data_IF_321263812459
#
_entry.id   IF_321263812459
#
_cell.length_a   1.000
_cell.length_b   1.000
_cell.length_c   1.000
_cell.angle_alpha   90.00
_cell.angle_beta   90.00
_cell.angle_gamma   90.00
#
_symmetry.space_group_name_H-M   'P 1'
#
loop_
_entity.id
_entity.type
_entity.pdbx_description
1 polymer ?
#
# COMPACT_ATOMS: atom_id res chain seq x y z
N UNK A 1 10.25 2.71 -5.97
CA UNK A 1 8.95 2.66 -5.72
C UNK A 1 8.29 1.69 -6.03
N UNK A 2 8.24 0.77 -5.13
CA UNK A 2 7.24 -0.47 -5.47
C UNK A 2 5.74 -0.02 -5.16
N UNK A 3 5.14 -0.30 -6.20
CA UNK A 3 3.43 0.22 -6.36
C UNK A 3 2.42 -0.40 -6.13
N UNK A 4 1.38 -0.45 -5.14
CA UNK A 4 0.10 -1.32 -5.21
C UNK A 4 0.35 -2.40 -6.54
N UNK A 5 0.18 -3.73 -6.09
CA UNK A 5 -0.15 -4.81 -7.56
C UNK A 5 -0.81 -4.35 -9.06
N UNK A 6 -1.57 -3.41 -8.78
CA UNK A 6 -1.85 -3.18 -10.03
C UNK A 6 -0.67 -1.83 -10.41
N UNK A 7 -0.29 -2.45 -11.67
CA UNK A 7 0.97 -1.90 -12.43
C UNK A 7 0.63 -0.13 -12.97
N UNK A 8 -0.85 0.08 -12.55
CA UNK A 8 -1.01 1.45 -13.25
C UNK A 8 -0.50 2.90 -12.21
N UNK A 9 0.06 2.13 -11.11
CA UNK A 9 0.89 3.47 -10.42
C UNK A 9 2.51 3.77 -10.98
N UNK A 10 2.79 2.35 -11.43
CA UNK A 10 3.81 2.58 -11.94
C UNK A 10 4.51 3.36 -12.90
N UNK A 11 3.38 2.83 -13.95
CA UNK A 11 2.95 3.70 -15.66
C UNK A 11 2.36 4.87 -15.50
N UNK A 12 1.55 5.61 -14.10
CA UNK A 12 1.46 6.72 -13.58
C UNK A 12 2.65 7.59 -13.50
N UNK A 13 3.45 7.22 -12.59
CA UNK A 13 5.06 8.10 -12.23
C UNK A 13 5.71 8.05 -13.67
N UNK A 14 5.79 6.73 -14.65
CA UNK A 14 6.59 7.51 -16.27
C UNK A 14 5.91 8.30 -16.79
N UNK A 15 4.52 8.37 -16.99
CA UNK A 15 3.54 9.33 -17.63
C UNK A 15 4.08 11.15 -16.63
N UNK A 16 3.74 10.98 -15.56
CA UNK A 16 4.48 12.17 -15.07
C UNK A 16 6.07 12.63 -15.71
N UNK A 17 6.71 11.67 -15.47
CA UNK A 17 7.99 11.66 -15.86
C UNK A 17 8.14 12.50 -17.32
N UNK A 18 7.73 11.80 -18.17
CA UNK A 18 7.46 12.09 -19.74
C UNK A 18 6.92 13.55 -19.69
N UNK A 19 5.86 13.85 -19.22
CA UNK A 19 5.25 15.14 -19.43
C UNK A 19 5.83 16.30 -18.60
N UNK A 20 6.49 16.19 -17.48
CA UNK A 20 7.20 16.98 -17.01
C UNK A 20 8.26 17.56 -17.77
N UNK A 21 9.09 16.16 -18.18
CA UNK A 21 10.11 16.89 -19.15
C UNK A 21 9.76 17.57 -20.83
N UNK A 22 8.41 16.88 -21.46
CA UNK A 22 7.87 17.55 -22.67
C UNK A 22 7.29 19.07 -22.07
N UNK A 23 7.33 19.60 -21.22
CA UNK A 23 6.76 21.17 -20.61
C UNK A 23 8.50 22.09 -20.01
N UNK A 24 9.21 21.02 -20.61
CA UNK A 24 10.53 22.22 -19.55
C UNK A 24 10.51 23.13 -20.30
N UNK A 25 10.97 24.41 -20.47
CA UNK A 25 11.51 25.28 -21.56
C UNK A 25 12.48 26.02 -21.00
N UNK A 26 14.05 26.01 -21.69
CA UNK A 26 15.12 26.14 -21.33
C UNK A 26 15.74 25.65 -19.46
N UNK A 27 15.47 24.64 -19.67
CA UNK A 27 15.67 23.88 -18.00
C UNK A 27 14.88 24.52 -16.80
N UNK A 28 13.64 24.62 -17.24
CA UNK A 28 12.76 25.98 -15.60
C UNK A 28 11.55 24.39 -16.00
N UNK A 29 11.06 24.08 -15.18
CA UNK A 29 10.11 23.27 -14.93
C UNK A 29 8.79 23.69 -14.68
N UNK A 30 7.62 23.43 -15.23
CA UNK A 30 6.51 23.71 -15.49
C UNK A 30 5.58 24.20 -13.72
N UNK A 31 5.00 25.48 -13.89
CA UNK A 31 4.58 25.84 -12.59
C UNK A 31 3.81 24.89 -12.02
N UNK A 32 3.83 24.44 -10.91
CA UNK A 32 3.09 23.35 -9.75
C UNK A 32 1.62 23.87 -9.44
N UNK A 33 1.54 25.25 -9.68
CA UNK A 33 0.68 25.91 -8.95
C UNK A 33 -0.63 26.61 -10.35
N UNK A 34 -0.29 26.19 -11.72
CA UNK A 34 -1.19 26.50 -12.73
C UNK A 34 -2.07 25.59 -12.85
N UNK A 35 -3.16 25.41 -12.40
CA UNK A 35 -4.15 24.98 -12.60
C UNK A 35 -4.68 23.73 -13.87
N UNK A 36 -4.00 24.34 -15.23
CA UNK A 36 -3.87 24.26 -16.70
C UNK A 36 -3.31 22.84 -16.76
N UNK A 37 -1.80 23.17 -16.21
CA UNK A 37 -0.83 21.89 -15.49
C UNK A 37 -1.43 20.57 -15.77
N UNK A 38 -2.11 20.59 -14.71
CA UNK A 38 -3.23 19.76 -13.59
C UNK A 38 -4.00 18.86 -15.00
N UNK A 39 -4.97 19.92 -15.72
CA UNK A 39 -5.61 19.56 -16.70
C UNK A 39 -4.96 18.77 -18.06
N UNK A 40 -4.26 19.03 -18.68
CA UNK A 40 -3.37 18.62 -19.62
C UNK A 40 -2.72 17.31 -18.75
N UNK A 41 -2.04 17.68 -18.34
CA UNK A 41 -1.74 15.82 -17.66
C UNK A 41 -2.73 14.70 -17.11
N UNK A 42 -3.72 15.06 -16.60
CA UNK A 42 -4.75 13.64 -16.74
C UNK A 42 -5.27 13.66 -18.09
N UNK A 43 -5.66 14.63 -19.23
CA UNK A 43 -6.18 14.34 -20.45
C UNK A 43 -4.68 13.72 -21.03
N UNK A 44 -3.37 14.00 -20.88
CA UNK A 44 -2.22 12.86 -21.38
C UNK A 44 -2.71 11.48 -20.54
N UNK A 45 -2.26 11.56 -19.87
CA UNK A 45 -2.56 10.06 -18.38
C UNK A 45 -4.03 9.49 -19.03
N UNK A 46 -4.92 9.67 -19.46
CA UNK A 46 -6.18 8.84 -19.58
C UNK A 46 -5.97 8.54 -20.80
N UNK A 47 -5.49 9.37 -22.16
CA UNK A 47 -5.21 9.11 -23.40
C UNK A 47 -4.83 8.37 -23.35
N UNK A 48 -3.64 7.69 -22.92
CA UNK A 48 -2.62 6.79 -23.36
C UNK A 48 -2.53 5.54 -22.09
N UNK A 49 -3.33 5.73 -20.92
CA UNK A 49 -4.16 4.48 -20.27
C UNK A 49 -5.17 4.00 -20.72
N UNK A 50 -6.03 4.25 -21.33
CA UNK A 50 -7.36 4.38 -21.87
C UNK A 50 -8.26 3.15 -21.08
N UNK A 51 -8.42 3.90 -19.12
CA UNK A 51 -8.82 2.52 -18.73
C UNK A 51 -10.21 2.02 -18.47
N UNK A 52 -10.96 2.84 -19.57
CA UNK A 52 -11.97 2.59 -19.84
C UNK A 52 -12.33 1.53 -21.14
N UNK A 53 -11.64 1.45 -21.96
CA UNK A 53 -11.11 0.29 -22.47
C UNK A 53 -10.31 -1.10 -22.08
N UNK A 54 -10.45 -0.90 -20.65
CA UNK A 54 -9.64 -2.46 -19.99
C UNK A 54 -10.56 -3.37 -19.79
N UNK A 55 -10.57 -4.48 -19.34
CA UNK A 55 -11.48 -5.64 -19.18
C UNK A 55 -12.26 -5.03 -18.09
N UNK A 56 -11.79 -4.64 -16.28
CA UNK A 56 -12.09 -3.86 -15.36
C UNK A 56 -13.12 -2.69 -15.45
N UNK A 57 -12.23 -1.65 -16.77
CA UNK A 57 -13.07 -0.23 -16.99
C UNK A 57 -14.16 -0.26 -17.91
N UNK A 58 -14.51 -2.01 -18.69
CA UNK A 58 -16.09 -2.11 -19.60
C UNK A 58 -16.22 -3.05 -18.35
N UNK A 59 -16.46 -3.64 -17.30
CA UNK A 59 -17.27 -4.44 -16.54
C UNK A 59 -17.32 -3.17 -15.58
N UNK A 60 -16.82 -2.35 -15.43
CA UNK A 60 -17.66 -1.20 -14.19
C UNK A 60 -18.67 -0.30 -15.09
N UNK A 61 -18.34 0.15 -16.26
CA UNK A 61 -19.40 1.21 -17.02
C UNK A 61 -20.61 0.03 -17.54
N UNK A 62 -20.56 -1.15 -17.71
CA UNK A 62 -21.52 -1.78 -18.21
C UNK A 62 -22.14 -2.16 -16.73
N UNK A 63 -21.45 -2.12 -15.55
CA UNK A 63 -22.68 -2.29 -14.32
C UNK A 63 -23.18 -0.91 -13.87
N UNK A 64 -22.50 0.16 -14.03
CA UNK A 64 -23.07 1.00 -14.15
C UNK A 64 -24.51 1.71 -15.08
N UNK A 65 -24.20 0.82 -16.18
CA UNK A 65 -25.46 0.87 -17.30
C UNK A 65 -26.27 0.21 -16.57
N UNK A 66 -26.34 -0.87 -16.04
CA UNK A 66 -27.40 -1.26 -15.48
C UNK A 66 -27.59 -0.90 -13.92
N UNK A 67 -27.25 -0.17 -13.70
CA UNK A 67 -27.91 0.16 -12.29
C UNK A 67 -27.48 -1.00 -11.25
N UNK A 68 -26.50 -1.31 -11.65
CA UNK A 68 -25.67 -2.82 -10.34
C UNK A 68 -25.15 -1.96 -9.45
N UNK A 69 -25.28 -1.45 -8.50
CA UNK A 69 -24.60 -0.32 -7.30
C UNK A 69 -24.12 -1.53 -6.63
N UNK A 70 -23.81 -2.67 -6.40
CA UNK A 70 -23.45 -3.49 -5.71
C UNK A 70 -22.28 -3.78 -6.23
N UNK A 71 -22.34 -4.41 -7.46
CA UNK A 71 -20.98 -4.57 -8.96
C UNK A 71 -20.58 -3.40 -8.59
N UNK A 72 -21.02 -2.09 -8.87
CA UNK A 72 -20.31 -1.39 -9.39
C UNK A 72 -19.42 -0.73 -7.92
N UNK A 73 -19.70 -0.83 -6.70
CA UNK A 73 -18.61 -0.89 -5.43
C UNK A 73 -17.91 -1.68 -5.24
N UNK A 74 -18.24 -2.71 -6.15
CA UNK A 74 -16.52 -4.00 -6.15
C UNK A 74 -15.69 -3.42 -6.90
N UNK A 75 -15.90 -3.43 -8.30
CA UNK A 75 -15.42 -3.11 -9.19
C UNK A 75 -14.59 -1.28 -8.74
N UNK A 76 -15.73 -0.48 -8.97
CA UNK A 76 -14.96 0.88 -8.51
C UNK A 76 -13.97 1.00 -7.25
N UNK A 77 -13.39 -0.30 -6.61
CA UNK A 77 -12.69 -0.46 -5.70
C UNK A 77 -10.91 -0.48 -6.11
N UNK A 78 -10.36 0.33 -6.19
CA UNK A 78 -9.03 0.50 -6.79
C UNK A 78 -8.48 0.17 -6.05
N UNK A 79 -7.97 -0.20 -4.45
CA UNK A 79 -7.49 -0.75 -3.35
C UNK A 79 -7.66 -2.00 -3.14
N UNK A 80 -7.55 -3.14 -3.36
CA UNK A 80 -7.91 -4.62 -2.44
C UNK A 80 -7.41 -3.93 -1.47
N UNK A 81 -8.25 -3.87 -0.17
CA UNK A 81 -7.97 -3.73 1.51
C UNK A 81 -7.38 -5.24 1.92
N UNK A 82 -6.36 -5.95 1.01
CA UNK A 82 -5.53 -6.90 1.39
C UNK A 82 -4.06 -6.48 1.92
N UNK A 83 -4.79 -5.42 3.31
CA UNK A 83 -3.89 -5.40 3.73
C UNK A 83 -3.34 -5.90 5.40
N UNK A 84 -2.18 -6.62 5.95
CA UNK A 84 -2.09 -6.73 7.12
C UNK A 84 -1.40 -6.05 8.08
N UNK A 85 -1.59 -6.04 9.45
CA UNK A 85 -1.26 -5.38 10.47
C UNK A 85 -0.03 -5.85 10.86
N UNK A 86 1.11 -5.00 10.51
CA UNK A 86 2.23 -5.54 11.02
C UNK A 86 2.44 -4.74 12.46
N UNK A 87 3.02 -5.00 13.71
CA UNK A 87 3.73 -4.47 14.88
C UNK A 87 5.38 -3.90 14.28
N UNK A 88 5.42 -3.20 14.67
CA UNK A 88 6.47 -2.22 13.98
C UNK A 88 7.42 -1.73 15.32
N UNK A 89 8.84 -1.98 15.24
CA UNK A 89 9.72 -1.16 16.52
C UNK A 89 9.67 0.50 16.42
N UNK A 90 8.72 1.29 16.34
CA UNK A 90 8.63 2.74 16.49
C UNK A 90 9.04 2.98 17.74
N UNK A 91 8.58 2.24 18.75
CA UNK A 91 8.87 2.51 19.84
C UNK A 91 9.42 1.03 20.35
N UNK A 92 10.73 1.37 21.12
CA UNK A 92 11.47 0.28 21.07
C UNK A 92 10.95 -0.64 22.27
N UNK A 93 10.77 0.04 23.55
CA UNK A 93 9.64 -0.45 24.64
C UNK A 93 8.41 -0.76 24.74
N UNK A 94 7.52 -0.07 23.72
CA UNK A 94 6.21 -0.74 23.64
C UNK A 94 6.70 -2.05 22.54
N UNK A 95 7.27 -1.67 22.02
CA UNK A 95 7.35 -2.71 20.67
C UNK A 95 7.55 -4.26 21.19
N UNK A 96 8.96 -4.22 22.52
CA UNK A 96 9.41 -5.67 23.30
C UNK A 96 8.21 -6.13 24.04
N UNK A 97 7.35 -4.70 24.54
CA UNK A 97 6.60 -5.37 25.56
C UNK A 97 5.37 -6.07 25.15
N UNK A 98 4.72 -5.29 24.30
CA UNK A 98 4.01 -6.31 23.14
C UNK A 98 4.49 -7.52 22.06
N UNK A 99 5.26 -7.38 21.85
CA UNK A 99 5.83 -8.89 20.77
C UNK A 99 5.96 -9.71 21.79
N UNK A 100 6.26 -9.68 23.81
CA UNK A 100 6.85 -10.06 23.97
C UNK A 100 5.44 -11.18 25.02
N UNK A 101 4.41 -9.96 25.11
CA UNK A 101 3.12 -10.44 25.55
C UNK A 101 2.52 -11.22 24.59
N UNK A 102 2.03 -10.38 23.49
CA UNK A 102 1.28 -11.38 22.09
C UNK A 102 1.88 -12.73 21.98
N UNK A 103 3.48 -13.07 21.92
CA UNK A 103 4.28 -14.46 21.79
C UNK A 103 3.37 -15.45 22.98
N UNK A 104 3.27 -15.05 24.18
CA UNK A 104 3.08 -15.86 24.85
C UNK A 104 1.49 -16.03 25.48
N UNK A 105 0.22 -15.06 25.04
CA UNK A 105 -0.74 -15.17 25.55
C UNK A 105 -1.50 -15.42 24.17
N UNK A 106 -0.98 -14.93 23.16
CA UNK A 106 -1.65 -15.38 21.56
C UNK A 106 -2.51 -13.68 21.65
N UNK A 107 -3.29 -13.67 20.34
CA UNK A 107 -4.14 -12.11 20.19
C UNK A 107 -5.08 -12.19 21.07
N UNK A 108 -5.92 -10.97 21.44
CA UNK A 108 -6.70 -10.56 22.67
C UNK A 108 -6.91 -9.56 22.15
N UNK A 109 -8.78 -8.70 22.29
CA UNK A 109 -8.73 -7.33 21.93
C UNK A 109 -8.14 -6.17 22.68
N UNK A 110 -7.66 -6.56 23.97
CA UNK A 110 -7.18 -5.58 24.65
C UNK A 110 -5.47 -5.54 24.44
N UNK A 111 -4.80 -6.51 23.55
CA UNK A 111 -3.71 -6.38 23.31
C UNK A 111 -3.86 -5.62 21.85
N UNK A 112 -4.81 -6.24 20.93
CA UNK A 112 -5.05 -5.35 19.68
C UNK A 112 -5.44 -3.85 19.80
N UNK A 113 -6.22 -3.73 20.87
CA UNK A 113 -6.56 -2.15 21.26
C UNK A 113 -5.00 -1.01 21.17
N UNK A 114 -4.33 -2.04 22.40
CA UNK A 114 -3.01 -1.31 22.61
C UNK A 114 -1.28 -1.55 21.60
N UNK A 115 -2.15 -2.72 20.87
CA UNK A 115 -0.76 -2.45 19.84
C UNK A 115 -0.99 -1.63 18.63
N UNK A 116 -2.26 -1.04 18.26
CA UNK A 116 -2.25 0.10 17.03
C UNK A 116 -1.71 0.82 16.80
N UNK A 117 -1.65 1.96 17.80
CA UNK A 117 -0.68 3.24 17.71
C UNK A 117 0.70 2.64 17.09
N UNK A 118 1.20 1.63 17.41
CA UNK A 118 2.55 1.47 17.06
C UNK A 118 2.58 -0.12 15.94
N UNK A 119 1.63 -0.51 14.84
CA UNK A 119 1.15 -0.86 13.86
C UNK A 119 1.12 -0.19 12.57
N UNK A 120 1.56 -0.69 12.26
CA UNK A 120 1.45 -0.46 10.18
C UNK A 120 0.80 -1.48 9.58
N UNK A 121 -0.25 -0.73 8.47
CA UNK A 121 -1.07 -1.62 7.39
C UNK A 121 0.11 -1.89 6.59
N UNK A 122 0.82 -2.89 6.19
CA UNK A 122 1.55 -3.62 5.26
C UNK A 122 0.36 -4.09 3.82
N UNK A 123 0.25 -3.88 2.85
CA UNK A 123 -0.38 -4.90 1.74
C UNK A 123 0.28 -6.13 1.82
N UNK A 124 -0.22 -6.82 1.42
CA UNK A 124 0.03 -8.26 2.02
C UNK A 124 1.32 -8.78 0.76
N UNK A 125 2.50 -9.21 1.16
CA UNK A 125 3.39 -9.44 0.44
C UNK A 125 3.20 -10.26 -0.61
N UNK A 126 3.42 -10.76 -2.30
CA UNK A 126 3.62 -11.96 -2.90
C UNK A 126 4.65 -12.61 -2.21
N UNK A 127 4.37 -14.30 -2.69
CA UNK A 127 5.38 -14.91 -2.21
C UNK A 127 6.71 -14.86 -2.37
N UNK A 128 6.91 -14.21 -3.26
CA UNK A 128 8.67 -14.42 -3.63
C UNK A 128 9.16 -12.99 -2.86
N UNK A 129 8.23 -11.99 -2.24
CA UNK A 129 8.92 -10.86 -1.40
C UNK A 129 9.76 -10.93 -0.31
N UNK A 130 10.68 -11.04 -0.03
CA UNK A 130 11.69 -11.40 0.76
C UNK A 130 11.66 -10.67 2.60
N UNK A 131 10.50 -9.61 2.32
CA UNK A 131 9.79 -9.04 3.74
C UNK A 131 9.14 -10.18 4.03
N UNK A 132 8.47 -11.23 3.72
CA UNK A 132 7.37 -12.24 3.90
C UNK A 132 8.58 -12.90 5.09
N UNK A 133 9.45 -13.43 4.87
CA UNK A 133 10.95 -13.95 5.86
C UNK A 133 10.88 -12.71 7.13
N UNK A 134 10.55 -12.08 7.10
CA UNK A 134 11.03 -10.86 8.38
C UNK A 134 9.36 -10.76 8.78
N UNK A 135 8.33 -11.03 8.86
CA UNK A 135 6.89 -11.36 9.41
C UNK A 135 6.85 -12.54 9.66
N UNK A 136 6.27 -12.12 11.52
CA UNK A 136 6.18 -13.24 12.50
C UNK A 136 4.77 -13.14 12.82
N UNK A 137 3.98 -14.39 11.90
CA UNK A 137 2.22 -14.40 12.57
C UNK A 137 2.47 -14.86 13.62
N UNK A 138 1.04 -14.03 14.22
CA UNK A 138 0.68 -13.54 15.66
C UNK A 138 -0.22 -14.77 15.85
N UNK A 139 -0.14 -15.48 16.90
CA UNK A 139 -0.95 -16.90 17.46
C UNK A 139 -2.22 -16.44 17.68
N UNK A 140 -3.05 -16.60 17.20
CA UNK A 140 -4.65 -16.70 17.93
C UNK A 140 -5.16 -17.96 18.97
N UNK A 141 -4.59 -19.04 18.81
CA UNK A 141 -4.97 -19.95 19.83
C UNK A 141 -3.31 -20.78 19.68
N UNK A 142 -3.84 -22.04 19.96
CA UNK A 142 -2.68 -23.30 20.46
C UNK A 142 -1.54 -23.76 19.59
N UNK A 143 -2.75 -23.69 18.24
CA UNK A 143 -2.05 -24.23 16.79
C UNK A 143 -2.53 -22.92 15.35
N UNK A 144 -3.14 -22.11 15.86
CA UNK A 144 -3.59 -21.48 14.76
C UNK A 144 -2.61 -19.63 15.37
N UNK A 145 -2.54 -19.67 13.75
CA UNK A 145 -2.21 -18.40 13.26
C UNK A 145 -3.26 -17.38 12.49
N UNK A 146 -2.83 -15.76 13.29
CA UNK A 146 -3.83 -14.51 12.21
C UNK A 146 -2.68 -14.55 11.31
N UNK A 147 -4.19 -14.37 10.34
CA UNK A 147 -3.78 -14.28 9.01
C UNK A 147 -4.10 -12.63 8.33
N UNK A 148 -3.57 -12.14 9.29
CA UNK A 148 -4.18 -10.52 9.24
C UNK A 148 -2.92 -9.69 10.60
N UNK A 149 -2.58 -10.44 11.29
CA UNK A 149 -1.65 -10.03 12.63
C UNK A 149 -0.11 -10.46 12.57
N UNK A 150 1.24 -9.49 12.24
CA UNK A 150 2.49 -9.77 11.93
C UNK A 150 3.06 -9.12 13.09
N UNK A 151 4.43 -9.52 13.39
CA UNK A 151 5.05 -8.71 14.25
C UNK A 151 6.52 -9.05 13.45
N UNK A 152 7.37 -7.44 12.94
CA UNK A 152 8.31 -7.62 11.88
C UNK A 152 10.04 -8.05 12.97
N UNK A 153 10.71 -9.21 12.84
CA UNK A 153 11.66 -9.50 13.65
C UNK A 153 12.89 -9.40 13.41
N UNK A 154 12.79 -7.84 12.50
CA UNK A 154 13.98 -7.31 12.60
C UNK A 154 14.50 -6.26 12.66
N UNK A 155 14.40 -5.47 13.81
CA UNK A 155 14.18 -4.53 14.72
C UNK A 155 15.10 -3.20 13.35
N UNK A 156 16.70 -3.78 13.11
CA UNK A 156 17.86 -3.00 12.66
C UNK A 156 17.52 -2.69 11.25
N UNK A 157 16.28 -3.18 10.55
CA UNK A 157 15.59 -2.24 9.37
C UNK A 157 14.53 -1.12 9.43
N UNK A 158 13.76 -0.77 10.56
CA UNK A 158 13.64 0.35 11.16
C UNK A 158 14.47 1.50 11.66
N UNK A 159 15.36 2.38 10.57
CA UNK A 159 15.75 3.55 10.73
C UNK A 159 14.63 5.03 11.10
N UNK A 160 15.48 6.19 11.33
CA UNK A 160 14.38 7.35 11.60
C UNK A 160 13.43 7.94 10.68
N UNK A 161 14.21 7.30 9.32
CA UNK A 161 12.66 7.83 8.36
C UNK A 161 11.87 6.36 8.22
N UNK A 162 11.46 5.63 9.07
CA UNK A 162 10.90 4.30 8.86
C UNK A 162 11.73 3.20 8.63
N UNK A 163 10.50 2.24 8.26
CA UNK A 163 10.82 0.60 7.83
C UNK A 163 11.56 0.43 6.48
N UNK A 164 12.78 0.24 6.61
CA UNK A 164 13.79 -0.12 4.98
C UNK A 164 13.76 -1.45 5.22
N UNK A 165 12.57 -2.54 4.19
CA UNK A 165 13.35 -4.15 3.94
C UNK A 165 14.90 -3.90 3.11
N UNK A 166 15.47 -5.06 3.12
CA UNK A 166 16.50 -4.89 2.23
C UNK A 166 16.50 -5.14 0.97
N UNK A 167 14.81 -4.99 0.61
CA UNK A 167 15.12 -4.88 -1.80
C UNK A 167 14.50 -2.98 -2.22
N UNK A 168 15.55 -2.07 -1.07
CA UNK A 168 14.79 -0.60 -1.08
C UNK A 168 14.17 -0.29 -0.45
N UNK A 169 13.14 1.11 -1.44
CA UNK A 169 12.42 2.14 -0.05
C UNK A 169 10.71 1.23 -0.97
N UNK A 170 10.33 0.89 0.91
CA UNK A 170 8.99 1.29 1.12
C UNK A 170 7.88 1.08 0.67
N UNK A 171 6.98 -0.46 0.78
CA UNK A 171 5.77 -0.15 0.65
C UNK A 171 5.11 0.34 1.95
N UNK A 172 4.66 1.60 1.52
CA UNK A 172 3.87 2.05 3.11
C UNK A 172 2.58 2.90 2.64
N UNK A 173 1.63 2.35 2.78
CA UNK A 173 0.38 3.36 3.26
C UNK A 173 0.76 4.45 4.55
N UNK A 174 0.40 5.44 4.55
CA UNK A 174 0.33 6.39 6.01
C UNK A 174 -0.91 6.04 6.31
#
# INVERSE_FOLDING_TARGET
>A
LAYPPSGGYAQAADVTKQFVKSKQINNIYPDINDPMLFDEYYHTLYSLTRPHEQTKGRKLLDAIRLQDFKEVAKLYRLIEQDTINVLVPYDAAAFELLSGEVRKTGLTASWIHRARPFTISLYRPSKNNHVLGRLEPVRVGRDETAHDWFIYSYPKDYMEDGLIPPDGPAIWIG
#
